data_IF_428280883292
#
_entry.id   IF_428280883292
#
_cell.length_a   1.000
_cell.length_b   1.000
_cell.length_c   1.000
_cell.angle_alpha   90.00
_cell.angle_beta   90.00
_cell.angle_gamma   90.00
#
_symmetry.space_group_name_H-M   'P 1'
#
loop_
_entity.id
_entity.type
_entity.pdbx_description
1 polymer ?
#
# COMPACT_ATOMS: atom_id res chain seq x y z
N UNK A 1 3.37 78.22 40.59
CA UNK A 1 4.02 77.84 39.37
C UNK A 1 4.05 76.24 38.74
N UNK A 2 2.96 76.76 38.27
CA UNK A 2 2.03 75.52 37.31
C UNK A 2 2.76 74.77 36.19
N UNK A 3 2.75 73.60 37.01
CA UNK A 3 3.57 72.35 35.99
C UNK A 3 2.69 71.20 35.33
N UNK A 4 2.32 70.89 34.24
CA UNK A 4 1.14 70.18 33.77
C UNK A 4 1.61 68.93 33.72
N UNK A 5 0.02 68.16 33.98
CA UNK A 5 -0.12 66.97 33.71
C UNK A 5 -0.10 66.09 32.45
N UNK A 6 0.81 65.13 32.45
CA UNK A 6 1.14 64.37 30.95
C UNK A 6 0.68 63.18 31.13
N UNK A 7 -0.61 62.41 31.07
CA UNK A 7 -0.93 61.25 31.48
C UNK A 7 -0.51 60.48 29.81
N UNK A 8 0.54 59.41 30.03
CA UNK A 8 0.74 58.85 29.30
C UNK A 8 -0.44 57.70 29.27
N UNK A 9 -1.27 57.68 28.05
CA UNK A 9 -2.07 56.23 28.05
C UNK A 9 -1.31 54.75 27.42
N UNK A 10 -0.77 54.25 27.96
CA UNK A 10 -0.31 53.03 27.45
C UNK A 10 -1.12 52.51 26.59
N UNK A 11 -1.44 52.54 25.56
CA UNK A 11 -2.67 51.27 24.55
C UNK A 11 -1.86 49.94 24.83
N UNK A 12 -1.89 49.38 25.76
CA UNK A 12 -1.82 47.50 25.25
C UNK A 12 -2.78 47.07 24.49
N UNK A 13 -2.11 47.13 23.06
CA UNK A 13 -2.65 46.32 21.99
C UNK A 13 -2.24 44.98 22.25
N UNK A 14 -3.25 43.73 22.57
CA UNK A 14 -2.87 42.27 22.45
C UNK A 14 -2.72 41.87 21.40
N UNK A 15 -1.48 41.85 20.78
CA UNK A 15 -1.52 40.80 19.20
C UNK A 15 -1.77 39.97 19.81
N UNK A 16 -2.88 39.44 19.62
CA UNK A 16 -3.44 38.00 19.20
C UNK A 16 -2.68 37.00 18.62
N UNK A 17 -1.42 36.52 18.90
CA UNK A 17 -0.79 35.09 18.28
C UNK A 17 -1.69 34.31 17.26
N UNK A 18 -2.42 34.48 16.39
CA UNK A 18 -2.82 33.51 15.86
C UNK A 18 -1.96 32.57 15.49
N UNK A 19 -2.01 31.46 16.66
CA UNK A 19 -0.92 30.17 15.88
C UNK A 19 -2.03 29.81 15.11
N UNK A 20 -1.94 29.87 13.80
CA UNK A 20 -1.72 29.09 12.79
C UNK A 20 -1.45 27.70 12.73
N UNK A 21 -1.92 26.83 13.58
CA UNK A 21 -1.34 25.52 13.67
C UNK A 21 -1.40 24.58 12.22
N UNK A 22 -0.58 24.68 11.52
CA UNK A 22 -0.41 24.88 10.38
C UNK A 22 -1.07 22.42 10.64
N UNK A 23 -1.75 22.12 10.47
CA UNK A 23 -2.21 20.86 10.77
C UNK A 23 -1.23 20.42 9.78
N UNK A 24 0.11 19.46 9.70
CA UNK A 24 0.41 18.66 9.18
C UNK A 24 -0.27 17.09 8.71
N UNK A 25 -1.39 17.93 8.13
CA UNK A 25 -1.88 16.85 7.40
C UNK A 25 -1.07 16.07 6.33
N UNK A 26 -0.41 15.16 6.60
CA UNK A 26 0.75 14.36 5.67
C UNK A 26 0.19 14.29 4.12
N UNK A 27 0.62 15.02 3.45
CA UNK A 27 0.33 15.34 2.21
C UNK A 27 -0.04 14.02 1.27
N UNK A 28 0.45 13.20 1.29
CA UNK A 28 -0.01 11.60 1.30
C UNK A 28 -1.56 11.05 1.25
N UNK A 29 -2.72 11.54 2.93
CA UNK A 29 -3.63 11.49 2.73
C UNK A 29 -4.42 11.93 1.64
N UNK A 30 -4.03 13.37 0.98
CA UNK A 30 -4.79 13.62 -0.02
C UNK A 30 -4.16 13.27 -1.43
N UNK A 31 -3.65 12.19 -1.65
CA UNK A 31 -2.90 12.13 -2.82
C UNK A 31 -4.48 10.82 -3.90
N UNK A 32 -4.62 10.93 -4.84
CA UNK A 32 -5.45 10.01 -5.13
C UNK A 32 -5.11 8.77 -4.64
N UNK A 33 -5.95 7.75 -5.51
CA UNK A 33 -5.81 6.43 -5.07
C UNK A 33 -5.06 5.58 -6.23
N UNK A 34 -3.99 5.07 -6.24
CA UNK A 34 -3.10 4.41 -7.19
C UNK A 34 -3.96 3.11 -8.01
N UNK A 35 -3.82 3.80 -9.37
CA UNK A 35 -4.26 2.57 -10.54
C UNK A 35 -3.89 1.85 -11.36
N UNK A 36 -3.09 0.72 -11.22
CA UNK A 36 -1.97 0.11 -11.81
C UNK A 36 -2.89 -0.83 -12.94
N UNK A 37 -3.78 -1.59 -12.93
CA UNK A 37 -4.35 -2.15 -14.01
C UNK A 37 -4.46 -3.74 -13.41
N UNK A 38 -3.89 -3.47 -12.56
CA UNK A 38 -4.13 -5.25 -11.81
C UNK A 38 -5.54 -5.70 -11.44
N UNK A 39 -6.26 -4.43 -10.32
CA UNK A 39 -7.53 -4.62 -10.25
C UNK A 39 -8.50 -4.32 -11.36
N UNK A 40 -9.39 -5.19 -11.34
CA UNK A 40 -10.95 -5.10 -12.77
C UNK A 40 -11.45 -3.64 -12.42
N UNK A 41 -11.82 -3.31 -11.21
CA UNK A 41 -12.76 -2.08 -11.09
C UNK A 41 -12.48 -1.41 -9.71
N UNK A 42 -11.44 -0.33 -9.84
CA UNK A 42 -11.11 0.63 -8.86
C UNK A 42 -12.03 1.43 -8.14
N UNK A 43 -13.36 1.73 -9.47
CA UNK A 43 -14.33 2.42 -8.59
C UNK A 43 -15.35 1.52 -7.55
N UNK A 44 -14.87 0.21 -6.98
CA UNK A 44 -15.91 -0.31 -6.52
C UNK A 44 -14.80 -0.25 -4.74
N UNK A 45 -13.75 0.34 -4.75
CA UNK A 45 -12.86 0.67 -3.49
C UNK A 45 -13.07 1.38 -2.75
N UNK A 46 -12.90 1.53 -1.22
CA UNK A 46 -13.57 2.76 -0.36
C UNK A 46 -12.61 2.61 0.14
N UNK A 47 -12.49 3.69 1.11
CA UNK A 47 -10.82 4.07 1.78
C UNK A 47 -10.84 3.69 3.15
N UNK A 48 -10.49 2.85 3.86
CA UNK A 48 -10.45 2.08 4.69
C UNK A 48 -9.54 2.91 6.07
N UNK A 49 -10.65 3.75 6.93
CA UNK A 49 -10.61 5.36 8.07
C UNK A 49 -8.92 4.64 8.76
N UNK A 50 -8.95 3.22 9.09
CA UNK A 50 -8.20 2.98 10.17
C UNK A 50 -7.32 2.28 10.19
N UNK A 51 -6.21 2.49 8.78
CA UNK A 51 -5.31 2.03 7.95
C UNK A 51 -4.23 2.09 9.33
N UNK A 52 -2.90 1.32 9.07
CA UNK A 52 -1.70 1.40 9.71
C UNK A 52 -1.27 2.35 9.77
N UNK A 53 -0.29 3.25 10.63
CA UNK A 53 0.66 3.45 10.08
C UNK A 53 1.65 3.78 8.83
N UNK A 54 2.04 5.00 8.14
CA UNK A 54 2.69 5.11 6.98
C UNK A 54 1.83 4.39 5.70
N UNK A 55 0.19 3.60 5.83
CA UNK A 55 -0.53 3.09 4.68
C UNK A 55 -1.46 3.89 4.75
N UNK A 56 -2.05 3.43 3.61
CA UNK A 56 -3.48 3.58 3.24
C UNK A 56 -4.03 2.58 2.39
N UNK A 57 -5.12 2.40 2.87
CA UNK A 57 -5.93 1.09 2.43
C UNK A 57 -7.26 1.39 1.81
N UNK A 58 -7.42 0.73 0.79
CA UNK A 58 -8.45 0.82 -0.13
C UNK A 58 -9.12 -1.19 0.26
N UNK A 59 -10.75 -0.73 0.10
CA UNK A 59 -11.11 -1.60 0.38
C UNK A 59 -12.77 -2.03 -0.30
N UNK A 60 -12.70 -2.90 -1.11
CA UNK A 60 -14.17 -3.57 -2.12
C UNK A 60 -14.56 -5.11 -1.27
N UNK A 61 -15.35 -5.23 -0.60
CA UNK A 61 -16.77 -6.26 -0.38
C UNK A 61 -18.11 -6.12 -1.18
N UNK A 62 -18.42 -7.18 -1.21
CA UNK A 62 -19.48 -7.24 -2.69
C UNK A 62 -20.71 -7.50 -1.00
N UNK A 63 -21.22 -6.94 -1.00
CA UNK A 63 -22.45 -6.74 0.25
C UNK A 63 -23.15 -8.00 -0.20
N UNK A 64 -23.70 -8.61 -0.99
CA UNK A 64 -24.54 -9.57 -1.39
C UNK A 64 -23.97 -11.20 -1.03
N UNK A 65 -22.40 -11.34 -0.78
CA UNK A 65 -22.10 -12.10 -0.45
C UNK A 65 -21.69 -13.08 0.80
N UNK A 66 -21.94 -13.85 0.96
CA UNK A 66 -21.67 -14.67 2.31
C UNK A 66 -20.60 -15.76 1.85
N UNK A 67 -18.99 -14.86 2.78
CA UNK A 67 -18.17 -15.28 2.74
C UNK A 67 -17.72 -16.62 3.31
N UNK A 68 -18.91 -17.43 4.58
CA UNK A 68 -18.72 -18.51 4.45
C UNK A 68 -19.27 -19.45 3.61
N UNK A 69 -19.39 -19.43 2.55
CA UNK A 69 -19.64 -20.04 1.44
C UNK A 69 -18.72 -20.57 1.22
N UNK A 70 -17.92 -19.94 1.00
CA UNK A 70 -16.37 -20.38 0.74
C UNK A 70 -14.99 -21.22 1.77
N UNK A 71 -15.39 -22.17 1.77
CA UNK A 71 -14.24 -23.07 2.35
C UNK A 71 -12.74 -24.02 1.79
N UNK A 72 -13.27 -23.36 0.77
CA UNK A 72 -11.43 -23.35 -0.19
C UNK A 72 -11.29 -22.35 -1.18
N UNK A 73 -9.67 -22.17 -1.24
CA UNK A 73 -9.40 -21.24 -2.02
C UNK A 73 -8.13 -22.03 -3.38
N UNK A 74 -8.04 -21.82 -4.15
CA UNK A 74 -7.26 -21.66 -5.76
C UNK A 74 -6.49 -19.98 -4.93
N UNK A 75 -4.78 -20.37 -5.13
CA UNK A 75 -4.01 -19.18 -4.92
C UNK A 75 -3.30 -18.99 -6.75
N UNK A 76 -3.48 -18.10 -6.98
CA UNK A 76 -2.91 -17.63 -8.44
C UNK A 76 -1.38 -17.42 -7.88
N UNK A 77 -0.46 -17.40 -8.82
CA UNK A 77 1.32 -16.96 -8.78
C UNK A 77 1.44 -15.49 -8.55
N UNK A 78 1.64 -15.09 -7.09
CA UNK A 78 2.04 -13.51 -7.04
C UNK A 78 2.76 -12.85 -8.19
N UNK A 79 2.05 -11.74 -8.36
CA UNK A 79 2.66 -10.93 -9.51
C UNK A 79 3.35 -10.00 -9.00
N UNK A 80 4.52 -9.52 -9.61
CA UNK A 80 5.48 -8.74 -9.49
C UNK A 80 5.10 -7.75 -10.62
N UNK A 81 5.12 -6.86 -10.48
CA UNK A 81 5.14 -5.59 -11.78
C UNK A 81 7.16 -5.15 -11.88
N UNK A 82 7.45 -6.10 -12.26
CA UNK A 82 9.03 -6.50 -11.91
C UNK A 82 10.00 -7.13 -13.49
N UNK A 83 10.67 -6.65 -14.02
CA UNK A 83 11.62 -7.34 -14.78
C UNK A 83 12.99 -7.45 -14.45
N UNK A 84 14.18 -8.25 -15.26
CA UNK A 84 15.21 -8.31 -14.87
C UNK A 84 15.95 -7.05 -15.04
N UNK A 85 17.12 -6.69 -14.40
CA UNK A 85 17.71 -5.33 -14.76
C UNK A 85 18.90 -5.51 -14.40
N UNK A 86 20.19 -5.01 -14.82
CA UNK A 86 21.83 -4.97 -14.86
C UNK A 86 21.50 -5.40 -13.04
N UNK A 87 21.04 -4.81 -12.06
CA UNK A 87 21.06 -4.98 -11.16
C UNK A 87 20.44 -5.84 -10.25
N UNK A 88 19.35 -6.44 -10.59
CA UNK A 88 18.42 -7.76 -10.05
C UNK A 88 18.13 -8.41 -11.29
N UNK A 89 19.12 -9.53 -10.70
CA UNK A 89 18.41 -11.04 -11.73
C UNK A 89 17.59 -11.46 -11.81
N UNK A 90 17.46 -12.00 -13.02
CA UNK A 90 15.79 -12.95 -13.36
C UNK A 90 15.90 -14.07 -12.13
N UNK A 91 16.82 -14.59 -11.52
CA UNK A 91 16.82 -15.53 -10.37
C UNK A 91 16.47 -14.85 -9.61
N UNK A 92 16.73 -13.70 -9.34
CA UNK A 92 16.84 -12.81 -7.79
C UNK A 92 14.74 -12.77 -7.51
N UNK A 93 14.28 -12.28 -8.78
CA UNK A 93 13.05 -12.20 -9.33
C UNK A 93 12.17 -13.60 -8.84
N UNK A 94 12.82 -14.97 -9.67
CA UNK A 94 11.98 -15.94 -9.49
C UNK A 94 12.28 -16.26 -7.64
N UNK A 95 13.15 -16.02 -6.67
CA UNK A 95 12.95 -16.32 -5.28
C UNK A 95 12.13 -15.65 -4.81
N UNK A 96 12.11 -13.99 -4.91
CA UNK A 96 11.64 -13.26 -4.04
C UNK A 96 9.84 -13.70 -4.70
N UNK A 97 9.49 -14.34 -5.80
CA UNK A 97 8.34 -14.98 -6.33
C UNK A 97 7.81 -15.96 -5.48
N UNK A 98 9.26 -16.79 -5.22
CA UNK A 98 8.29 -17.94 -4.85
C UNK A 98 8.03 -17.85 -3.04
N UNK A 99 9.43 -17.11 -2.36
CA UNK A 99 9.05 -16.29 -1.30
C UNK A 99 7.67 -16.34 -0.38
N UNK A 100 7.79 -15.46 -1.31
CA UNK A 100 6.02 -14.40 -1.51
C UNK A 100 4.68 -15.52 -1.94
N UNK A 101 5.08 -16.63 -2.51
CA UNK A 101 4.23 -17.32 -3.06
C UNK A 101 4.01 -18.42 -1.75
N UNK A 102 5.13 -18.96 -1.05
CA UNK A 102 5.59 -19.38 0.16
C UNK A 102 4.69 -18.59 1.56
N UNK A 103 4.84 -17.10 1.22
CA UNK A 103 4.18 -16.78 2.68
C UNK A 103 2.85 -16.57 2.26
N UNK A 104 2.14 -16.21 0.92
CA UNK A 104 0.45 -16.09 0.79
C UNK A 104 0.13 -17.62 1.08
N UNK A 105 0.81 -18.72 0.69
CA UNK A 105 0.54 -20.45 1.15
C UNK A 105 0.07 -20.07 2.98
N UNK A 106 1.04 -20.02 3.65
CA UNK A 106 1.36 -20.01 4.93
C UNK A 106 0.45 -19.13 5.84
N UNK A 107 -0.02 -18.09 5.04
CA UNK A 107 -0.94 -17.25 5.55
C UNK A 107 -2.60 -17.68 5.41
N UNK A 108 -2.55 -18.52 4.54
CA UNK A 108 -3.84 -19.06 4.47
C UNK A 108 -4.31 -20.40 5.15
N UNK A 109 -2.90 -20.93 4.87
CA UNK A 109 -3.30 -22.13 6.27
C UNK A 109 -3.15 -21.73 7.53
N UNK A 110 -2.52 -20.39 8.03
CA UNK A 110 -2.86 -20.16 9.59
C UNK A 110 -4.35 -19.61 9.68
N UNK A 111 -4.97 -19.54 8.66
CA UNK A 111 -6.37 -19.66 9.01
C UNK A 111 -7.46 -20.65 9.74
N UNK A 112 -6.72 -21.58 9.42
CA UNK A 112 -7.41 -23.39 9.67
C UNK A 112 -8.51 -23.89 9.41
N UNK A 113 -9.18 -23.08 8.52
CA UNK A 113 -10.73 -23.27 8.27
C UNK A 113 -10.71 -23.34 6.29
N UNK A 114 -9.89 -22.56 5.86
CA UNK A 114 -10.03 -22.89 4.42
C UNK A 114 -9.03 -23.61 4.05
N UNK A 115 -9.45 -24.64 2.51
CA UNK A 115 -8.48 -25.43 2.05
C UNK A 115 -7.91 -24.97 0.57
N UNK A 116 -6.53 -25.14 0.82
CA UNK A 116 -6.30 -24.46 -0.61
C UNK A 116 -6.27 -25.40 -1.80
N UNK A 117 -6.71 -25.66 -2.94
CA UNK A 117 -7.39 -26.32 -3.95
C UNK A 117 -6.63 -25.94 -5.33
N UNK A 118 -6.64 -26.62 -6.37
CA UNK A 118 -5.87 -26.43 -7.62
C UNK A 118 -7.10 -26.27 -8.56
N UNK A 119 -8.22 -26.44 -8.67
CA UNK A 119 -9.20 -26.57 -9.46
C UNK A 119 -10.37 -25.84 -8.95
N UNK A 120 -11.41 -25.13 -9.94
CA UNK A 120 -12.46 -24.56 -9.57
C UNK A 120 -13.51 -25.75 -9.34
N UNK A 121 -14.83 -24.56 -8.70
CA UNK A 121 -15.93 -25.65 -7.73
C UNK A 121 -16.67 -24.73 -6.88
N UNK A 122 -17.57 -25.33 -6.10
CA UNK A 122 -18.73 -24.81 -5.60
C UNK A 122 -17.88 -24.57 -4.25
N UNK A 123 -18.18 -23.02 -3.85
CA UNK A 123 -17.73 -23.01 -2.28
C UNK A 123 -15.79 -22.80 -2.43
N UNK A 124 -15.26 -22.39 -3.48
CA UNK A 124 -13.63 -22.35 -4.19
C UNK A 124 -14.07 -20.68 -4.89
N UNK A 125 -13.12 -20.33 -3.65
CA UNK A 125 -12.49 -18.73 -3.77
C UNK A 125 -11.24 -18.86 -4.90
N UNK A 126 -10.81 -18.16 -5.75
CA UNK A 126 -9.60 -17.69 -5.90
C UNK A 126 -8.79 -16.19 -6.27
N UNK A 127 -7.86 -16.27 -5.29
CA UNK A 127 -6.90 -15.19 -5.16
C UNK A 127 -6.23 -15.42 -6.12
N UNK A 128 -5.87 -13.83 -6.09
CA UNK A 128 -4.73 -12.89 -6.76
C UNK A 128 -4.23 -12.20 -5.91
N UNK A 129 -2.60 -11.78 -5.83
CA UNK A 129 -2.14 -10.90 -5.01
C UNK A 129 -0.86 -10.41 -6.28
N UNK A 130 -0.82 -9.37 -6.25
CA UNK A 130 0.44 -8.21 -6.79
C UNK A 130 0.75 -7.33 -6.56
N UNK A 131 1.89 -6.62 -6.43
CA UNK A 131 3.03 -5.76 -6.18
C UNK A 131 3.03 -5.42 -7.26
N UNK A 132 2.56 -4.02 -7.46
CA UNK A 132 2.14 -3.48 -8.56
C UNK A 132 2.95 -1.92 -9.18
N UNK A 133 3.37 -1.52 -7.57
CA UNK A 133 4.15 -0.03 -7.55
C UNK A 133 5.15 -0.30 -6.75
N UNK A 134 6.33 0.44 -6.75
CA UNK A 134 7.34 1.25 -5.80
C UNK A 134 7.81 2.21 -5.35
N UNK A 135 7.20 3.21 -6.61
CA UNK A 135 7.25 4.76 -6.73
C UNK A 135 5.80 5.29 -6.98
N UNK A 136 5.32 6.45 -6.52
CA UNK A 136 4.06 7.17 -6.88
C UNK A 136 4.62 8.53 -7.75
N UNK A 137 4.40 8.24 -8.93
CA UNK A 137 4.73 9.55 -9.88
C UNK A 137 2.79 10.39 -9.55
N UNK A 138 3.45 11.81 -9.96
CA UNK A 138 1.98 12.59 -9.64
C UNK A 138 1.30 12.68 -10.97
N UNK A 139 1.36 11.52 -12.24
CA UNK A 139 0.85 11.24 -13.04
C UNK A 139 0.81 9.92 -13.79
N UNK A 140 -0.38 9.12 -13.66
CA UNK A 140 -0.34 7.73 -14.66
C UNK A 140 1.12 6.61 -13.76
N UNK A 141 0.56 5.69 -13.53
CA UNK A 141 0.99 4.44 -13.21
C UNK A 141 1.73 3.60 -14.26
N UNK A 142 2.42 4.45 -15.27
CA UNK A 142 3.34 3.59 -16.45
C UNK A 142 4.06 2.25 -15.55
N UNK A 143 3.97 1.30 -16.54
CA UNK A 143 4.86 -0.24 -15.92
C UNK A 143 5.99 0.18 -15.76
N UNK A 144 6.67 -0.13 -14.52
CA UNK A 144 7.58 0.48 -13.96
C UNK A 144 8.61 -0.51 -13.48
N UNK A 145 10.14 0.22 -13.96
CA UNK A 145 11.10 -0.77 -13.73
C UNK A 145 11.63 -0.44 -11.94
N UNK A 146 11.02 -1.21 -11.24
CA UNK A 146 11.47 -1.52 -9.90
C UNK A 146 13.09 -1.60 -9.89
N UNK A 147 13.53 -0.37 -9.37
CA UNK A 147 15.21 -0.17 -9.14
C UNK A 147 15.10 0.00 -7.49
N UNK A 148 15.14 -0.55 -6.91
CA UNK A 148 15.73 -0.43 -5.66
C UNK A 148 16.27 0.78 -5.14
N UNK A 149 15.72 2.00 -5.07
CA UNK A 149 16.85 3.29 -4.83
C UNK A 149 17.94 2.76 -3.15
N UNK A 150 17.87 1.80 -3.02
CA UNK A 150 18.68 1.05 -2.23
C UNK A 150 19.38 0.38 -2.74
N UNK A 151 19.61 -0.13 -3.96
CA UNK A 151 20.90 -0.83 -4.47
C UNK A 151 21.57 0.00 -5.19
N UNK A 152 21.32 1.18 -5.83
CA UNK A 152 22.16 1.91 -6.83
C UNK A 152 22.37 3.29 -6.65
N UNK A 153 21.55 4.32 -5.91
CA UNK A 153 21.88 5.56 -5.65
C UNK A 153 21.74 6.29 -4.51
N UNK A 154 23.34 6.41 -3.58
CA UNK A 154 23.20 7.55 -2.50
C UNK A 154 21.93 8.05 -1.78
N UNK A 155 22.17 7.99 -0.14
CA UNK A 155 21.18 8.70 0.72
C UNK A 155 21.14 10.07 -0.05
N UNK A 156 22.05 10.60 -0.09
CA UNK A 156 22.54 11.71 -0.71
C UNK A 156 21.94 12.36 -1.80
N UNK A 157 20.97 11.57 -2.49
CA UNK A 157 19.81 11.82 -3.95
C UNK A 157 18.91 12.15 -3.21
N UNK A 158 18.49 11.51 -2.39
CA UNK A 158 17.19 11.27 -1.13
C UNK A 158 17.11 12.94 -0.46
N UNK A 159 18.38 12.91 0.09
CA UNK A 159 18.34 14.77 0.90
C UNK A 159 18.11 15.51 -0.37
N UNK A 160 18.93 15.44 -1.44
CA UNK A 160 19.13 16.57 -2.50
C UNK A 160 18.11 16.88 -3.73
N UNK A 161 16.78 16.28 -2.99
CA UNK A 161 15.35 16.89 -3.68
C UNK A 161 15.56 16.69 -5.17
N UNK A 162 15.77 15.67 -5.91
CA UNK A 162 15.91 15.21 -7.48
C UNK A 162 14.21 14.78 -7.48
N UNK A 163 13.46 15.98 -8.12
CA UNK A 163 12.41 15.56 -8.31
C UNK A 163 11.16 14.10 -8.26
N UNK A 164 10.34 15.10 -7.10
CA UNK A 164 8.95 14.78 -6.93
C UNK A 164 8.22 13.24 -7.48
N UNK A 165 8.56 12.38 -6.76
CA UNK A 165 8.45 10.83 -6.60
C UNK A 165 8.26 10.56 -4.96
N UNK A 166 6.80 10.61 -4.50
CA UNK A 166 6.58 9.85 -3.15
C UNK A 166 7.19 7.89 -2.64
N UNK A 167 8.19 7.68 -2.67
CA UNK A 167 8.27 6.54 -2.73
C UNK A 167 7.00 5.90 -1.69
N UNK A 168 7.11 4.47 -2.36
CA UNK A 168 5.37 3.90 -2.05
C UNK A 168 5.13 2.76 -2.57
N UNK A 169 5.15 1.37 -1.56
CA UNK A 169 5.08 -0.23 -1.97
C UNK A 169 3.30 0.39 -2.55
N UNK A 170 3.38 -0.36 -3.34
CA UNK A 170 1.80 -0.17 -4.15
C UNK A 170 1.18 -2.30 -3.88
N UNK A 171 0.40 -2.55 -3.17
CA UNK A 171 0.04 -4.40 -2.74
C UNK A 171 -1.83 -3.89 -3.26
N UNK A 172 -1.77 -5.06 -4.09
CA UNK A 172 -3.20 -5.11 -4.52
C UNK A 172 -3.38 -6.55 -4.94
N UNK A 173 -4.27 -6.58 -4.21
CA UNK A 173 -5.38 -8.02 -4.13
C UNK A 173 -6.93 -8.57 -4.38
N UNK A 174 -7.12 -9.00 -5.28
CA UNK A 174 -8.78 -9.62 -5.50
C UNK A 174 -8.71 -10.78 -5.25
N UNK A 175 -10.39 -11.36 -4.38
CA UNK A 175 -11.05 -12.51 -4.73
C UNK A 175 -12.53 -12.72 -5.47
N UNK A 176 -11.94 -13.94 -6.05
CA UNK A 176 -13.32 -13.73 -7.06
C UNK A 176 -13.92 -15.39 -6.90
N UNK A 177 -15.11 -15.29 -7.32
CA UNK A 177 -15.45 -16.74 -7.47
C UNK A 177 -14.95 -17.74 -8.12
N UNK A 178 -14.83 -19.01 -8.12
CA UNK A 178 -13.46 -19.83 -9.39
C UNK A 178 -14.79 -20.46 -10.44
N UNK A 179 -15.95 -20.43 -10.21
CA UNK A 179 -16.53 -20.88 -11.40
C UNK A 179 -17.21 -19.62 -12.29
N UNK A 180 -17.96 -18.44 -11.68
CA UNK A 180 -18.54 -17.41 -12.50
C UNK A 180 -17.40 -16.37 -12.24
N UNK A 181 -16.64 -15.87 -11.97
CA UNK A 181 -15.34 -15.17 -11.73
C UNK A 181 -15.91 -13.81 -11.03
N UNK A 182 -17.10 -14.31 -10.31
CA UNK A 182 -17.84 -12.75 -9.52
C UNK A 182 -16.61 -12.37 -9.21
N UNK A 183 -16.46 -10.90 -8.69
CA UNK A 183 -15.52 -10.14 -7.42
C UNK A 183 -16.60 -10.16 -6.18
N UNK A 184 -15.89 -10.91 -5.04
CA UNK A 184 -16.02 -10.83 -3.74
C UNK A 184 -15.48 -9.89 -2.72
N UNK A 185 -14.38 -9.60 -3.33
CA UNK A 185 -13.45 -8.35 -2.74
C UNK A 185 -12.46 -7.84 -3.62
N UNK A 186 -12.03 -6.48 -3.08
CA UNK A 186 -10.30 -6.09 -3.70
C UNK A 186 -9.81 -5.46 -2.62
N UNK A 187 -8.68 -5.25 -2.51
CA UNK A 187 -7.58 -5.03 -1.52
C UNK A 187 -6.76 -3.73 -2.32
N UNK A 188 -6.35 -2.47 -1.40
CA UNK A 188 -5.49 -2.06 -2.46
C UNK A 188 -4.58 -1.25 -1.17
N UNK A 189 -3.53 -1.19 -1.10
CA UNK A 189 -2.42 -1.32 0.26
C UNK A 189 -1.29 -0.35 -0.52
N UNK A 190 -1.18 0.86 0.09
CA UNK A 190 -0.08 1.92 -0.36
C UNK A 190 1.12 1.94 1.39
N UNK A 191 2.54 1.65 1.57
CA UNK A 191 2.98 2.10 1.90
C UNK A 191 3.87 2.83 1.65
N UNK A 192 4.40 3.54 2.82
CA UNK A 192 5.38 5.19 2.25
C UNK A 192 6.08 5.72 3.04
N UNK A 193 7.27 6.57 3.74
CA UNK A 193 7.91 7.24 4.54
C UNK A 193 8.65 6.34 5.08
N UNK A 194 8.41 6.25 6.18
CA UNK A 194 9.87 5.69 6.81
C UNK A 194 9.80 4.17 6.52
N UNK A 195 8.66 3.50 7.10
CA UNK A 195 8.19 2.13 6.48
C UNK A 195 8.72 1.45 5.07
N UNK A 196 9.09 2.40 4.20
CA UNK A 196 9.23 1.94 2.95
C UNK A 196 10.48 2.09 2.75
N UNK A 197 10.83 3.03 3.39
CA UNK A 197 12.57 4.05 3.47
C UNK A 197 13.75 2.58 4.17
N UNK A 198 12.87 1.76 5.01
CA UNK A 198 13.98 1.35 6.21
C UNK A 198 13.91 -0.43 5.15
N UNK A 199 12.70 -0.23 4.76
CA UNK A 199 12.58 -2.20 3.94
C UNK A 199 13.01 -1.91 2.35
N UNK A 200 13.16 -1.03 1.98
CA UNK A 200 13.23 -0.88 0.50
C UNK A 200 15.06 -0.94 0.25
N UNK A 201 15.94 -0.66 1.19
CA UNK A 201 17.31 -1.11 1.28
C UNK A 201 17.91 -2.15 0.24
N UNK A 202 17.25 -3.27 0.61
CA UNK A 202 17.84 -4.91 0.39
C UNK A 202 17.20 -5.45 -0.57
N UNK A 203 17.30 -6.76 -0.91
CA UNK A 203 16.34 -7.67 -1.62
C UNK A 203 15.43 -8.27 -0.06
N UNK A 204 16.57 -8.73 0.65
CA UNK A 204 16.05 -9.32 2.01
C UNK A 204 14.89 -8.07 2.76
N UNK A 205 15.05 -7.18 2.85
CA UNK A 205 14.39 -6.41 3.69
C UNK A 205 12.93 -5.77 2.82
N UNK A 206 13.15 -5.84 1.54
CA UNK A 206 12.42 -5.86 0.61
C UNK A 206 11.30 -6.75 0.55
N UNK A 207 11.52 -7.93 0.54
CA UNK A 207 11.38 -9.46 0.81
C UNK A 207 10.37 -9.50 1.91
N UNK A 208 10.73 -9.04 2.96
CA UNK A 208 10.30 -9.15 4.37
C UNK A 208 8.62 -7.95 4.49
N UNK A 209 8.98 -6.66 4.09
CA UNK A 209 7.97 -6.06 3.32
C UNK A 209 7.05 -6.47 2.81
N UNK A 210 7.11 -7.13 1.47
CA UNK A 210 6.40 -7.82 0.82
C UNK A 210 5.83 -9.31 1.24
N UNK A 211 6.28 -10.00 1.75
CA UNK A 211 5.70 -10.48 3.04
C UNK A 211 4.92 -10.21 4.08
N UNK A 212 4.89 -9.27 4.47
CA UNK A 212 3.71 -8.63 5.75
C UNK A 212 2.96 -7.97 4.02
N UNK A 213 3.18 -7.07 3.92
CA UNK A 213 2.24 -6.79 2.07
C UNK A 213 1.21 -7.98 2.21
N UNK A 214 1.14 -8.98 1.28
CA UNK A 214 1.03 -9.92 1.16
C UNK A 214 -0.11 -10.70 2.44
N UNK A 215 0.60 -10.86 3.72
CA UNK A 215 -0.37 -10.70 4.45
C UNK A 215 -1.34 -10.13 4.92
N UNK A 216 -0.81 -8.70 4.77
CA UNK A 216 -1.98 -7.90 4.91
C UNK A 216 -2.80 -7.31 3.83
N UNK A 217 -3.04 -7.84 2.59
CA UNK A 217 -3.72 -8.15 1.14
C UNK A 217 -4.28 -9.06 1.34
N UNK A 218 -4.35 -9.70 2.12
CA UNK A 218 -5.26 -11.33 2.19
C UNK A 218 -6.12 -11.26 3.47
N UNK A 219 -5.50 -10.18 4.93
CA UNK A 219 -6.65 -9.58 5.78
C UNK A 219 -7.41 -8.45 5.19
N UNK A 220 -7.04 -7.72 4.38
CA UNK A 220 -8.08 -7.00 3.96
C UNK A 220 -9.25 -7.26 2.97
N UNK A 221 -8.86 -8.39 2.06
CA UNK A 221 -9.84 -8.95 0.98
C UNK A 221 -10.93 -9.85 1.73
N UNK A 222 -10.29 -10.33 2.65
CA UNK A 222 -11.29 -11.39 3.40
C UNK A 222 -11.78 -11.07 5.16
N UNK A 223 -11.02 -10.06 5.80
CA UNK A 223 -11.63 -9.75 7.49
C UNK A 223 -12.92 -9.24 7.29
N UNK A 224 -13.41 -9.42 8.08
CA UNK A 224 -15.21 -8.91 8.80
C UNK A 224 -15.10 -7.83 9.17
#
# INVERSE_FOLDING_TARGET
MNRRHILTISLFVPVALLIAACSNTSKYLTEPMPQSGFLPNYKLLQLVTDSPADSRVWRYRDPAVDPNKYTSVILDPVYLNQTATQQISAQTLAQVKEVLQYSMVDAINARGNIKIVNNPGPGVAKLAVGITGAEMSNNSLQPWNFTPIGLATNAAAYVAGVNAKTPALIIESKITDSQSGQILGEGLITIQGESFRTGSGSVEAFTNIAKKAVREALMLSARR
#
